data_IF_913721188734
#
_entry.id   IF_913721188734
#
_cell.length_a   1.000
_cell.length_b   1.000
_cell.length_c   1.000
_cell.angle_alpha   90.00
_cell.angle_beta   90.00
_cell.angle_gamma   90.00
#
_symmetry.space_group_name_H-M   'P 1'
#
loop_
_entity.id
_entity.type
_entity.pdbx_description
1 polymer ?
#
# COMPACT_ATOMS: atom_id res chain seq x y z
N UNK A 1 -0.48 -1.15 3.53
CA UNK A 1 -1.26 -2.03 2.59
C UNK A 1 -1.08 -1.98 1.26
N UNK A 2 -0.72 -0.60 0.37
CA UNK A 2 -0.75 0.09 -1.21
C UNK A 2 0.80 -0.27 -1.16
N UNK A 3 1.69 -0.77 -0.44
CA UNK A 3 3.13 -0.81 -0.71
C UNK A 3 3.12 -2.30 -1.12
N UNK A 4 2.09 -3.42 -0.22
CA UNK A 4 2.08 -4.90 -0.37
C UNK A 4 1.38 -5.08 -1.58
N UNK A 5 0.51 -4.00 -1.96
CA UNK A 5 -0.31 -4.27 -3.61
C UNK A 5 0.55 -4.18 -4.42
N UNK A 6 1.53 -2.95 -4.70
CA UNK A 6 2.40 -2.73 -5.54
C UNK A 6 3.75 -3.65 -5.80
N UNK A 7 3.68 -4.46 -4.50
CA UNK A 7 4.92 -5.23 -4.64
C UNK A 7 4.16 -6.62 -5.10
N UNK A 8 3.02 -7.04 -4.98
CA UNK A 8 2.29 -8.18 -5.73
C UNK A 8 1.61 -7.75 -6.82
N UNK A 9 1.89 -6.41 -7.78
CA UNK A 9 2.19 -6.11 -9.18
C UNK A 9 3.57 -6.80 -9.75
N UNK A 10 4.32 -6.18 -9.25
CA UNK A 10 5.61 -6.52 -9.79
C UNK A 10 6.33 -8.05 -9.57
N UNK A 11 5.69 -8.72 -8.59
CA UNK A 11 5.82 -10.16 -8.50
C UNK A 11 5.03 -10.64 -9.53
N UNK A 12 4.17 -10.39 -10.00
CA UNK A 12 3.04 -10.58 -11.32
C UNK A 12 3.68 -10.06 -12.42
N UNK A 13 4.30 -9.14 -12.81
CA UNK A 13 4.77 -8.63 -13.69
C UNK A 13 6.36 -9.92 -14.07
N UNK A 14 7.04 -10.10 -12.90
CA UNK A 14 7.85 -11.23 -12.92
C UNK A 14 7.51 -12.35 -13.20
N UNK A 15 6.30 -12.51 -12.71
CA UNK A 15 5.84 -14.32 -13.25
C UNK A 15 5.22 -13.55 -14.83
N UNK A 16 5.46 -12.87 -15.68
CA UNK A 16 4.78 -12.86 -17.28
C UNK A 16 3.19 -12.66 -16.72
N UNK A 17 2.85 -12.36 -15.98
CA UNK A 17 1.47 -12.03 -16.38
C UNK A 17 0.61 -11.05 -16.19
N UNK A 18 1.36 -9.86 -16.21
CA UNK A 18 1.23 -8.28 -16.82
C UNK A 18 2.35 -7.98 -16.95
N UNK A 19 2.38 -6.62 -17.20
CA UNK A 19 3.65 -5.34 -17.59
C UNK A 19 3.22 -4.42 -16.93
N UNK A 20 3.93 -3.59 -15.86
CA UNK A 20 3.25 -2.44 -15.32
C UNK A 20 3.17 -1.22 -16.53
N UNK A 21 3.53 -1.44 -17.50
CA UNK A 21 3.06 0.00 -19.00
C UNK A 21 1.62 -0.71 -19.13
N UNK A 22 1.19 -2.04 -18.84
CA UNK A 22 -0.23 -1.91 -19.88
C UNK A 22 -1.22 -1.03 -18.94
N UNK A 23 -1.49 -0.67 -19.68
CA UNK A 23 -3.09 0.20 -19.54
C UNK A 23 -4.06 -1.13 -18.50
N UNK A 24 -4.91 -0.22 -17.65
CA UNK A 24 -5.68 -0.95 -16.84
C UNK A 24 -7.02 -1.22 -17.45
N UNK A 25 -7.72 -0.73 -18.71
CA UNK A 25 -8.61 -1.12 -19.58
C UNK A 25 -8.33 -2.40 -20.57
N UNK A 26 -7.25 -2.75 -20.25
CA UNK A 26 -6.96 -4.30 -20.72
C UNK A 26 -7.35 -5.37 -19.83
N UNK A 27 -7.66 -5.10 -18.53
CA UNK A 27 -7.80 -6.13 -17.40
C UNK A 27 -9.31 -6.19 -16.91
N UNK A 28 -9.60 -4.27 -16.91
CA UNK A 28 -10.81 -4.01 -16.09
C UNK A 28 -11.34 -3.55 -17.32
N UNK A 29 -13.09 -3.33 -17.21
CA UNK A 29 -13.86 -2.43 -17.88
C UNK A 29 -14.03 -0.71 -17.74
N UNK A 30 -12.94 -0.76 -18.29
CA UNK A 30 -12.33 1.23 -17.95
C UNK A 30 -12.36 1.87 -19.24
N UNK A 31 -13.08 2.91 -19.07
CA UNK A 31 -13.05 4.19 -20.12
C UNK A 31 -12.06 4.79 -20.33
N UNK A 32 -11.73 4.61 -21.84
CA UNK A 32 -10.64 5.29 -22.43
C UNK A 32 -10.80 7.14 -21.70
N UNK A 33 -9.34 7.74 -21.25
CA UNK A 33 -8.27 7.21 -21.21
C UNK A 33 -8.01 6.56 -20.29
N UNK A 34 -7.08 5.64 -20.62
CA UNK A 34 -6.92 4.46 -19.56
C UNK A 34 -5.48 4.60 -18.98
N UNK A 35 -5.46 4.71 -17.51
CA UNK A 35 -3.49 5.11 -17.02
C UNK A 35 -3.11 3.17 -17.27
N UNK A 36 -2.13 3.54 -17.37
CA UNK A 36 -0.96 2.62 -16.97
C UNK A 36 -0.85 2.35 -15.68
N UNK A 37 -0.69 0.61 -14.72
CA UNK A 37 -0.69 0.33 -13.87
C UNK A 37 0.65 1.07 -13.48
N UNK A 38 1.53 1.35 -13.97
CA UNK A 38 2.37 2.24 -13.21
C UNK A 38 2.37 3.35 -12.85
N UNK A 39 1.06 4.26 -13.27
CA UNK A 39 0.90 5.34 -13.41
C UNK A 39 -0.10 5.42 -11.94
N UNK A 40 -1.03 4.13 -12.28
CA UNK A 40 -2.09 4.12 -10.95
C UNK A 40 -0.87 3.70 -9.85
N UNK A 41 0.27 3.22 -9.69
CA UNK A 41 1.06 2.89 -8.56
C UNK A 41 1.79 4.32 -7.91
N UNK A 42 1.38 4.96 -8.77
CA UNK A 42 2.75 6.28 -8.93
C UNK A 42 1.36 7.45 -8.29
N UNK A 43 0.24 7.19 -8.32
CA UNK A 43 -0.72 8.22 -7.84
C UNK A 43 -0.74 9.34 -8.95
N UNK A 44 -0.34 9.15 -10.14
CA UNK A 44 0.01 10.35 -11.73
C UNK A 44 -1.77 10.33 -12.48
N UNK A 45 -2.17 9.72 -12.06
CA UNK A 45 -3.18 10.17 -13.08
C UNK A 45 -4.29 10.78 -12.14
N UNK A 46 -4.09 11.10 -10.83
CA UNK A 46 -4.86 12.00 -10.04
C UNK A 46 -6.53 11.77 -10.14
N UNK A 47 -6.94 10.27 -10.18
CA UNK A 47 -7.99 9.90 -9.95
C UNK A 47 -8.67 10.25 -8.94
N UNK A 48 -10.20 10.84 -8.75
CA UNK A 48 -10.58 11.14 -7.62
C UNK A 48 -10.58 10.04 -6.53
N UNK A 49 -10.73 10.20 -5.32
CA UNK A 49 -10.63 9.04 -4.27
C UNK A 49 -12.61 8.71 -3.72
N UNK A 50 -12.19 7.20 -3.94
CA UNK A 50 -13.64 6.90 -3.44
C UNK A 50 -14.10 7.13 -2.48
N UNK A 51 -13.59 6.87 -1.51
CA UNK A 51 -13.64 7.68 -0.33
C UNK A 51 -14.40 8.75 0.12
N UNK A 52 -14.50 9.70 -0.54
CA UNK A 52 -15.12 11.00 -1.11
C UNK A 52 -16.87 10.76 -1.18
N UNK A 53 -17.18 9.59 -1.67
CA UNK A 53 -18.40 9.24 -2.00
C UNK A 53 -19.34 9.50 -1.06
N UNK A 54 -20.76 9.99 -1.52
CA UNK A 54 -21.46 9.65 -0.15
C UNK A 54 -21.80 8.28 -0.16
N UNK A 55 -21.58 6.70 -1.08
CA UNK A 55 -22.05 5.77 -1.07
C UNK A 55 -20.67 5.18 0.46
N UNK A 56 -19.55 5.72 0.07
CA UNK A 56 -18.43 4.91 0.78
C UNK A 56 -18.80 5.52 2.39
N UNK A 57 -19.40 7.32 2.58
CA UNK A 57 -19.48 7.83 3.99
C UNK A 57 -20.98 6.90 4.63
N UNK A 58 -22.07 6.70 3.65
CA UNK A 58 -22.69 5.49 4.11
C UNK A 58 -22.98 4.25 4.50
N UNK A 59 -22.10 3.69 3.36
CA UNK A 59 -22.23 1.74 3.54
C UNK A 59 -20.74 1.34 4.06
N UNK A 60 -19.82 2.55 4.52
CA UNK A 60 -18.41 1.82 5.31
C UNK A 60 -18.34 0.96 6.34
N UNK A 61 -19.62 0.81 6.95
CA UNK A 61 -19.77 -0.01 7.94
C UNK A 61 -20.09 -2.43 7.78
N UNK A 62 -20.66 -1.51 6.68
CA UNK A 62 -21.10 -3.50 6.15
C UNK A 62 -20.36 -3.65 5.16
N UNK A 63 -20.11 -5.13 4.88
CA UNK A 63 -19.97 -5.36 3.93
C UNK A 63 -20.16 -5.08 2.51
N UNK A 64 -18.80 -5.13 1.64
CA UNK A 64 -19.01 -4.56 0.47
C UNK A 64 -18.27 -5.76 -1.03
N UNK A 65 -18.34 -5.23 -2.50
CA UNK A 65 -18.08 -6.12 -2.88
C UNK A 65 -17.17 -5.53 -3.72
N UNK A 66 -15.92 -6.08 -4.12
CA UNK A 66 -14.84 -5.64 -5.54
C UNK A 66 -15.35 -4.69 -6.58
N UNK A 67 -16.76 -5.14 -7.48
CA UNK A 67 -17.33 -4.96 -8.16
C UNK A 67 -18.21 -3.54 -7.88
N UNK A 68 -18.76 -3.29 -6.12
CA UNK A 68 -19.07 -1.94 -5.95
C UNK A 68 -17.79 -0.67 -6.05
N UNK A 69 -16.86 -1.32 -5.23
CA UNK A 69 -15.88 -0.81 -5.07
C UNK A 69 -15.52 -0.34 -6.89
N UNK A 70 -15.24 -0.50 -7.80
CA UNK A 70 -15.03 -0.22 -9.15
C UNK A 70 -16.04 0.78 -9.66
N UNK A 71 -17.26 0.04 -9.18
CA UNK A 71 -18.25 1.46 -9.54
C UNK A 71 -18.96 2.47 -8.80
N UNK A 72 -17.81 3.20 -8.06
CA UNK A 72 -17.28 4.82 -7.44
C UNK A 72 -16.47 4.77 -7.60
N UNK A 73 -15.44 4.38 -8.39
CA UNK A 73 -14.06 4.92 -9.45
C UNK A 73 -14.74 6.17 -10.62
N UNK A 74 -14.44 6.86 -10.07
CA UNK A 74 -14.37 8.04 -11.37
C UNK A 74 -13.68 7.78 -12.74
N UNK A 75 -13.96 7.76 -13.97
CA UNK A 75 -12.94 7.58 -15.07
C UNK A 75 -12.44 8.80 -15.22
N UNK A 76 -10.81 9.07 -15.33
CA UNK A 76 -9.46 9.62 -15.16
C UNK A 76 -9.93 10.50 -16.55
N UNK A 77 -9.80 11.82 -16.64
CA UNK A 77 -10.19 13.39 -17.14
C UNK A 77 -8.98 13.52 -18.37
N UNK A 78 -7.57 12.06 -18.51
CA UNK A 78 -6.42 12.22 -19.09
C UNK A 78 -5.08 13.55 -18.44
N UNK A 79 -5.73 14.08 -17.75
CA UNK A 79 -4.77 14.90 -17.23
C UNK A 79 -4.10 14.22 -16.14
N UNK A 80 -2.48 14.12 -16.60
CA UNK A 80 -1.33 13.86 -15.62
C UNK A 80 -1.33 15.08 -14.75
N UNK A 81 -1.68 14.27 -13.46
CA UNK A 81 -0.88 15.00 -12.16
C UNK A 81 -0.95 14.37 -10.86
N UNK A 82 0.21 14.26 -9.71
CA UNK A 82 0.16 13.78 -8.54
C UNK A 82 -0.72 14.25 -7.89
N UNK A 83 -1.77 13.13 -7.98
CA UNK A 83 -2.78 13.11 -6.57
C UNK A 83 -3.26 11.93 -5.67
N UNK A 84 -2.81 11.74 -4.63
CA UNK A 84 -3.18 10.75 -3.72
C UNK A 84 -4.20 10.46 -3.36
N UNK A 85 -5.20 8.57 -4.35
CA UNK A 85 -5.76 8.03 -3.68
C UNK A 85 -6.61 6.96 -3.96
N UNK A 86 -6.93 6.34 -2.86
CA UNK A 86 -7.60 4.97 -2.65
C UNK A 86 -7.88 4.42 -4.03
N UNK A 87 -8.51 4.76 -4.68
CA UNK A 87 -9.02 4.39 -6.25
C UNK A 87 -7.84 3.79 -6.65
N UNK A 88 -6.76 4.39 -6.79
CA UNK A 88 -5.59 4.00 -7.45
C UNK A 88 -5.64 2.02 -7.48
N UNK A 89 -5.02 2.30 -6.16
CA UNK A 89 -4.79 1.13 -5.67
C UNK A 89 -6.52 0.27 -5.36
N UNK A 90 -7.37 0.27 -5.22
CA UNK A 90 -8.70 -0.42 -5.72
C UNK A 90 -8.36 -0.69 -7.21
N UNK A 91 -8.25 -0.42 -8.41
CA UNK A 91 -7.71 -0.75 -9.48
C UNK A 91 -6.49 -1.97 -9.82
N UNK A 92 -5.53 -1.52 -8.95
CA UNK A 92 -4.43 -2.48 -8.83
C UNK A 92 -4.99 -3.53 -8.35
N UNK A 93 -5.46 -3.21 -7.23
CA UNK A 93 -6.04 -5.07 -6.50
C UNK A 93 -6.68 -5.92 -7.48
N UNK A 94 -7.97 -5.24 -8.01
CA UNK A 94 -8.97 -5.68 -9.43
C UNK A 94 -7.94 -6.11 -10.26
N UNK A 95 -6.97 -5.95 -11.09
CA UNK A 95 -6.29 -6.31 -12.06
C UNK A 95 -5.38 -7.44 -11.67
N UNK A 96 -5.35 -7.58 -10.56
CA UNK A 96 -4.00 -8.67 -9.73
C UNK A 96 -5.24 -10.07 -9.41
N UNK A 97 -5.60 -9.71 -8.89
CA UNK A 97 -7.31 -10.37 -8.34
C UNK A 97 -7.94 -10.88 -10.35
N UNK A 98 -7.98 -10.50 -11.14
CA UNK A 98 -7.76 -10.69 -12.64
C UNK A 98 -6.75 -11.47 -13.22
N UNK A 99 -5.70 -11.76 -12.88
CA UNK A 99 -4.35 -11.95 -13.87
C UNK A 99 -3.97 -13.44 -13.40
N UNK A 100 -4.29 -13.10 -11.68
CA UNK A 100 -4.19 -14.40 -11.03
C UNK A 100 -5.25 -15.84 -11.15
N UNK A 101 -6.35 -15.15 -11.09
CA UNK A 101 -7.65 -15.73 -11.16
C UNK A 101 -7.91 -16.40 -9.60
N UNK A 102 -6.89 -15.87 -8.28
CA UNK A 102 -7.76 -15.97 -7.50
C UNK A 102 -7.97 -14.89 -6.49
N UNK A 103 -8.64 -14.52 -5.42
CA UNK A 103 -9.23 -13.27 -4.79
C UNK A 103 -7.75 -12.96 -4.44
N UNK A 104 -8.09 -11.52 -4.37
CA UNK A 104 -6.50 -10.69 -4.16
C UNK A 104 -6.39 -10.52 -2.62
N UNK A 105 -6.44 -11.26 -1.52
CA UNK A 105 -6.83 -11.16 -0.78
C UNK A 105 -5.92 -12.79 -0.35
N UNK A 106 -5.60 -14.00 -1.40
CA UNK A 106 -5.09 -14.77 -1.34
C UNK A 106 -4.07 -14.94 -2.45
N UNK A 107 -3.76 -13.65 -3.66
CA UNK A 107 -2.81 -13.39 -4.16
C UNK A 107 -1.78 -12.81 -3.14
N UNK A 108 -2.30 -11.93 -2.00
CA UNK A 108 -1.43 -11.27 -1.27
C UNK A 108 -0.53 -12.99 -0.51
N UNK A 109 -1.32 -13.01 -0.12
CA UNK A 109 -1.11 -14.01 0.88
C UNK A 109 -0.44 -14.98 0.67
N UNK A 110 -0.36 -15.39 -0.86
CA UNK A 110 0.77 -16.78 -1.78
C UNK A 110 1.74 -16.19 -2.06
N UNK A 111 2.21 -14.61 -2.42
CA UNK A 111 2.70 -13.77 -3.16
C UNK A 111 3.46 -13.09 -1.87
N UNK A 112 3.29 -12.46 -1.00
CA UNK A 112 4.09 -11.48 0.05
C UNK A 112 3.23 -11.97 1.41
N UNK A 113 2.31 -12.37 1.66
CA UNK A 113 2.69 -13.05 3.54
C UNK A 113 3.39 -14.42 3.53
N UNK A 114 3.15 -15.44 3.11
CA UNK A 114 3.94 -16.31 2.86
C UNK A 114 5.76 -16.43 2.96
N UNK A 115 5.83 -15.68 1.70
CA UNK A 115 7.25 -15.59 1.26
C UNK A 115 7.93 -14.74 2.39
N UNK A 116 7.26 -13.55 2.60
CA UNK A 116 7.84 -12.92 3.91
C UNK A 116 7.66 -13.59 5.19
N UNK A 117 7.24 -14.28 5.47
CA UNK A 117 7.24 -14.80 7.09
C UNK A 117 5.73 -14.08 7.90
N UNK A 118 4.89 -13.45 7.19
CA UNK A 118 4.08 -12.70 7.49
C UNK A 118 2.77 -13.66 8.07
N UNK A 119 2.99 -14.36 9.44
CA UNK A 119 1.97 -15.60 9.96
C UNK A 119 0.41 -14.57 10.53
N UNK A 120 1.04 -13.67 11.15
CA UNK A 120 -0.09 -12.98 11.99
C UNK A 120 -1.05 -11.38 10.87
N UNK A 121 -0.50 -11.68 9.40
CA UNK A 121 -0.99 -10.82 8.73
C UNK A 121 -2.17 -11.30 8.16
N UNK A 122 -3.56 -10.67 7.71
CA UNK A 122 -4.37 -10.90 7.15
C UNK A 122 -5.54 -9.84 6.61
N UNK A 123 -6.56 -10.04 6.11
CA UNK A 123 -7.70 -9.40 6.07
C UNK A 123 -9.12 -9.11 6.68
N UNK A 124 -8.79 -10.00 7.56
CA UNK A 124 -9.57 -9.75 8.78
C UNK A 124 -9.61 -8.59 9.69
N UNK A 125 -10.92 -8.18 10.41
CA UNK A 125 -11.02 -7.57 11.51
C UNK A 125 -10.15 -8.17 12.66
N UNK A 126 -9.28 -7.08 13.36
CA UNK A 126 -8.73 -7.41 14.79
C UNK A 126 -10.16 -7.74 15.49
N UNK A 127 -9.51 -8.34 16.19
CA UNK A 127 -10.41 -9.13 17.63
C UNK A 127 -10.62 -7.82 18.16
N UNK A 128 -12.07 -7.49 19.04
CA UNK A 128 -13.00 -7.59 19.42
C UNK A 128 -11.98 -6.14 21.12
N UNK A 129 -10.82 -7.25 21.76
CA UNK A 129 -10.53 -6.87 22.83
C UNK A 129 -8.98 -5.54 22.23
N UNK A 130 -8.47 -6.05 20.89
CA UNK A 130 -7.40 -5.14 20.69
C UNK A 130 -7.92 -3.24 19.64
N UNK A 131 -9.12 -3.40 19.85
CA UNK A 131 -9.87 -2.74 19.29
C UNK A 131 -10.98 -1.72 20.06
N UNK A 132 -10.38 0.17 19.75
CA UNK A 132 -10.92 0.86 19.94
C UNK A 132 -13.02 0.56 19.38
N UNK A 133 -13.98 1.10 20.83
CA UNK A 133 -15.14 1.27 20.77
C UNK A 133 -15.56 2.20 19.49
N UNK A 134 -15.71 1.93 18.15
CA UNK A 134 -16.42 2.67 17.09
C UNK A 134 -16.77 1.61 16.01
N UNK A 135 -17.73 1.97 15.49
CA UNK A 135 -18.03 1.25 14.30
C UNK A 135 -16.93 1.17 13.19
N UNK A 136 -16.40 0.20 12.88
CA UNK A 136 -15.66 -0.24 11.76
C UNK A 136 -15.61 0.50 10.73
N UNK A 137 -14.86 0.76 9.92
CA UNK A 137 -14.80 0.48 8.44
C UNK A 137 -14.36 -0.77 8.16
N UNK A 138 -15.19 -1.48 7.13
CA UNK A 138 -15.11 -2.56 7.12
C UNK A 138 -14.07 -3.41 6.29
N UNK A 139 -13.55 -4.36 6.32
CA UNK A 139 -12.01 -4.54 5.69
C UNK A 139 -12.47 -4.19 4.22
N UNK A 140 -13.30 -4.81 3.36
CA UNK A 140 -13.89 -4.96 2.10
C UNK A 140 -13.89 -3.47 1.31
N UNK A 141 -14.10 -2.61 2.71
CA UNK A 141 -14.33 -1.32 1.53
C UNK A 141 -13.17 -0.43 1.68
N UNK A 142 -11.86 -1.05 2.22
CA UNK A 142 -10.40 -0.70 1.91
C UNK A 142 -9.41 -1.61 1.00
N UNK A 143 -9.81 -2.77 1.39
CA UNK A 143 -9.81 -3.38 0.43
C UNK A 143 -8.09 -3.57 -0.11
N UNK A 144 -7.78 -3.14 -1.12
CA UNK A 144 -6.01 -3.28 -1.69
C UNK A 144 -5.43 -1.75 -1.29
N UNK A 145 -6.20 -0.99 -0.97
CA UNK A 145 -6.25 0.60 -0.50
C UNK A 145 -5.50 0.51 0.52
N UNK A 146 -6.31 -0.63 1.58
CA UNK A 146 -6.03 -0.25 3.65
C UNK A 146 -6.43 -1.30 3.54
N UNK A 147 -6.51 -2.32 3.53
CA UNK A 147 -7.39 -3.43 4.56
C UNK A 147 -6.76 -4.73 4.97
N UNK A 148 -5.31 -4.60 5.26
CA UNK A 148 -4.41 -5.29 5.33
C UNK A 148 -4.38 -4.87 7.05
N UNK A 149 -4.34 -5.99 8.03
CA UNK A 149 -4.27 -6.12 9.53
C UNK A 149 -3.06 -6.84 9.71
N UNK A 150 -2.59 -6.08 10.60
CA UNK A 150 -0.85 -7.14 10.51
C UNK A 150 -0.55 -6.89 12.23
N UNK A 151 0.70 -6.83 12.34
CA UNK A 151 1.49 -6.93 13.77
C UNK A 151 2.89 -6.18 13.31
N UNK A 152 3.54 -5.61 14.16
CA UNK A 152 4.34 -4.74 13.61
C UNK A 152 5.73 -5.56 13.05
N UNK A 153 6.03 -6.51 14.14
CA UNK A 153 6.71 -7.52 13.48
C UNK A 153 6.22 -8.06 12.11
N UNK A 154 5.65 -8.49 11.55
CA UNK A 154 4.97 -8.97 10.66
C UNK A 154 5.47 -7.86 9.08
N UNK A 155 5.38 -6.49 9.53
CA UNK A 155 5.57 -5.43 8.74
C UNK A 155 6.60 -5.37 8.64
N UNK A 156 7.51 -5.33 9.52
CA UNK A 156 8.88 -5.33 9.80
C UNK A 156 9.55 -6.54 8.29
N UNK A 157 8.74 -7.52 8.75
CA UNK A 157 9.16 -9.04 7.76
C UNK A 157 9.09 -8.24 6.24
N UNK A 158 8.06 -7.84 6.41
CA UNK A 158 7.87 -6.98 5.08
C UNK A 158 8.70 -6.10 4.38
N UNK A 159 9.01 -5.15 5.03
CA UNK A 159 10.20 -4.28 4.83
C UNK A 159 11.71 -4.53 4.39
N UNK A 160 11.78 -6.07 5.74
CA UNK A 160 12.83 -6.85 5.52
C UNK A 160 12.88 -7.45 4.09
N UNK A 161 12.09 -8.26 3.62
CA UNK A 161 11.54 -8.40 2.21
C UNK A 161 11.72 -7.76 1.14
N UNK A 162 11.73 -6.77 1.24
CA UNK A 162 12.20 -5.49 0.39
C UNK A 162 13.66 -5.21 0.25
N UNK A 163 13.95 -4.57 1.41
CA UNK A 163 15.35 -4.51 1.51
C UNK A 163 16.31 -4.85 1.00
N UNK A 164 15.78 -6.88 1.15
CA UNK A 164 16.43 -7.96 1.18
C UNK A 164 16.76 -8.54 -0.31
N UNK A 165 15.70 -8.27 -0.94
CA UNK A 165 15.18 -8.39 -2.55
C UNK A 165 14.49 -9.78 -2.19
N UNK A 166 14.03 -10.22 -1.65
CA UNK A 166 13.29 -11.56 -1.34
C UNK A 166 12.41 -11.22 -2.46
N UNK A 167 11.57 -10.94 -2.79
CA UNK A 167 10.67 -10.95 -3.88
C UNK A 167 11.25 -11.59 -5.21
N UNK A 168 13.02 -10.81 -5.37
CA UNK A 168 13.51 -10.97 -7.08
C UNK A 168 13.49 -9.96 -8.02
N UNK A 169 12.49 -8.68 -7.18
CA UNK A 169 11.96 -7.72 -8.36
C UNK A 169 13.03 -6.74 -7.84
N UNK A 170 14.30 -6.87 -7.80
CA UNK A 170 15.38 -6.08 -6.91
C UNK A 170 14.54 -4.28 -6.73
N UNK A 171 13.98 -4.74 -5.38
CA UNK A 171 12.91 -3.53 -4.77
C UNK A 171 13.81 -2.45 -4.75
N UNK A 172 15.12 -2.66 -4.22
CA UNK A 172 15.45 -1.72 -3.83
C UNK A 172 16.25 -0.98 -5.16
N UNK A 173 16.63 -1.80 -6.13
CA UNK A 173 17.40 -1.01 -7.41
C UNK A 173 16.09 -0.82 -8.36
N UNK A 174 15.38 -1.05 -8.62
CA UNK A 174 13.95 -0.76 -9.37
C UNK A 174 13.58 0.55 -8.21
N UNK A 175 13.73 1.40 -7.97
CA UNK A 175 13.83 2.84 -7.48
C UNK A 175 14.14 4.19 -7.77
N UNK A 176 12.76 4.74 -8.89
CA UNK A 176 13.05 5.84 -9.30
C UNK A 176 13.81 6.95 -7.97
N UNK A 177 14.83 6.91 -8.44
CA UNK A 177 15.89 8.23 -7.31
C UNK A 177 15.56 9.21 -8.37
N UNK A 178 14.78 9.31 -9.40
CA UNK A 178 14.93 10.99 -10.18
C UNK A 178 13.90 11.81 -9.49
N UNK A 179 13.12 11.76 -8.33
CA UNK A 179 12.67 12.82 -7.90
C UNK A 179 11.78 12.74 -6.61
N UNK A 180 12.17 13.51 -5.53
CA UNK A 180 11.75 13.05 -4.41
C UNK A 180 9.97 13.51 -4.36
N UNK A 181 9.38 12.68 -3.59
CA UNK A 181 8.02 12.34 -4.01
C UNK A 181 7.23 11.67 -5.11
N UNK A 182 7.87 10.51 -5.66
CA UNK A 182 7.99 9.75 -6.56
C UNK A 182 7.36 8.38 -6.03
N UNK A 183 6.65 8.11 -5.73
CA UNK A 183 6.11 6.80 -5.38
C UNK A 183 6.72 5.80 -5.81
N UNK A 184 7.54 5.07 -4.73
CA UNK A 184 8.57 3.68 -5.62
C UNK A 184 7.71 2.96 -4.81
N UNK A 185 7.00 1.49 -5.36
CA UNK A 185 6.14 0.76 -4.65
C UNK A 185 5.11 1.12 -4.05
N UNK A 186 4.35 2.19 -4.80
CA UNK A 186 3.37 2.63 -3.56
C UNK A 186 3.84 3.52 -2.28
N UNK A 187 5.06 3.26 -1.96
CA UNK A 187 5.59 3.93 -0.85
C UNK A 187 6.11 5.38 -1.27
N UNK A 188 6.10 6.53 -0.65
CA UNK A 188 6.93 8.02 -0.58
C UNK A 188 8.64 7.49 -0.95
N UNK A 189 9.33 8.57 -1.25
CA UNK A 189 10.42 8.43 -1.44
C UNK A 189 11.32 10.34 -0.60
N UNK A 190 12.22 9.90 -0.11
CA UNK A 190 12.69 10.69 0.36
C UNK A 190 14.50 10.59 0.57
N UNK A 191 15.46 11.83 0.08
CA UNK A 191 16.86 11.69 0.82
C UNK A 191 17.17 12.77 1.75
N UNK A 192 17.70 13.13 2.41
CA UNK A 192 18.54 14.29 3.05
C UNK A 192 20.19 13.69 3.15
N UNK A 193 20.86 13.99 3.37
CA UNK A 193 22.34 14.18 3.27
C UNK A 193 22.98 12.88 2.35
N UNK A 194 22.27 12.42 1.27
CA UNK A 194 22.41 11.26 0.82
C UNK A 194 21.61 9.75 1.33
N UNK A 195 20.93 10.06 2.60
CA UNK A 195 20.21 9.07 3.21
C UNK A 195 19.15 9.43 2.40
N UNK A 196 18.77 7.96 1.84
CA UNK A 196 17.78 7.48 0.97
C UNK A 196 16.32 6.64 1.61
N UNK A 197 15.26 7.37 2.05
CA UNK A 197 14.04 6.62 2.52
C UNK A 197 12.74 5.98 1.82
N UNK A 198 12.36 5.13 2.46
CA UNK A 198 11.41 4.91 1.98
C UNK A 198 10.02 5.24 2.98
N UNK A 199 9.07 5.90 2.69
CA UNK A 199 8.02 5.81 3.94
C UNK A 199 6.60 5.94 3.60
N UNK A 200 6.23 5.11 4.48
CA UNK A 200 4.48 5.25 3.92
C UNK A 200 3.85 5.37 5.77
N UNK A 201 2.46 6.30 5.03
CA UNK A 201 1.87 6.42 6.60
C UNK A 201 0.70 5.75 6.35
N UNK A 202 -0.40 5.17 6.72
CA UNK A 202 -1.96 4.85 7.25
C UNK A 202 -2.45 5.37 8.19
N UNK A 203 -3.92 5.72 7.45
CA UNK A 203 -4.91 6.06 8.49
C UNK A 203 -6.40 5.71 8.63
N UNK A 204 -6.59 5.31 9.50
CA UNK A 204 -8.47 4.56 8.92
C UNK A 204 -9.18 4.60 10.36
N UNK A 205 -10.09 5.42 10.45
CA UNK A 205 -10.85 5.75 11.40
C UNK A 205 -9.84 5.97 12.56
N UNK A 206 -9.67 5.20 13.45
CA UNK A 206 -9.10 5.64 14.84
C UNK A 206 -7.38 5.47 14.91
N UNK A 207 -7.18 4.38 13.80
CA UNK A 207 -5.87 3.63 13.37
C UNK A 207 -5.03 4.39 13.00
N UNK A 208 -3.58 4.74 13.62
CA UNK A 208 -2.60 5.16 12.42
C UNK A 208 -1.11 4.49 12.40
N UNK A 209 -0.58 4.38 11.44
CA UNK A 209 0.47 3.96 11.21
C UNK A 209 1.34 4.34 10.36
N UNK A 210 2.85 4.22 10.88
CA UNK A 210 4.23 4.73 9.78
C UNK A 210 4.79 3.75 9.78
N UNK A 211 5.28 3.34 8.42
CA UNK A 211 6.28 2.42 8.18
C UNK A 211 7.91 3.31 7.51
N UNK A 212 8.62 2.90 7.77
CA UNK A 212 10.05 3.73 6.98
C UNK A 212 11.01 2.41 6.79
N UNK A 213 11.53 2.74 5.96
CA UNK A 213 13.27 2.07 5.50
C UNK A 213 14.46 2.22 5.02
N UNK A 214 15.35 2.27 5.44
CA UNK A 214 16.39 3.06 4.68
C UNK A 214 17.43 1.95 4.26
N UNK A 215 17.09 1.96 2.92
CA UNK A 215 18.83 1.02 1.76
C UNK A 215 19.77 1.11 2.46
N UNK A 216 20.29 2.41 2.75
CA UNK A 216 21.86 2.22 2.93
C UNK A 216 22.26 1.63 4.13
N UNK A 217 21.35 1.12 5.23
CA UNK A 217 21.48 0.52 6.37
C UNK A 217 20.90 -1.11 6.21
N UNK A 218 20.19 -1.07 5.46
CA UNK A 218 19.11 -1.99 5.85
C UNK A 218 18.36 -2.29 6.68
N UNK A 219 17.60 -1.49 7.67
CA UNK A 219 17.10 -1.04 9.04
C UNK A 219 15.48 -0.56 8.33
N UNK A 220 14.68 -0.48 8.48
CA UNK A 220 13.14 -0.41 8.86
C UNK A 220 13.00 0.02 10.63
N UNK A 221 11.71 0.70 10.34
CA UNK A 221 11.20 1.30 11.91
C UNK A 221 9.33 0.94 11.11
N UNK A 222 8.50 0.30 12.18
CA UNK A 222 7.06 0.38 12.17
C UNK A 222 6.33 0.52 13.31
N UNK A 223 5.77 1.34 13.01
CA UNK A 223 4.49 1.78 14.44
C UNK A 223 3.51 1.59 13.92
N UNK A 224 2.59 1.34 14.81
CA UNK A 224 1.32 0.78 14.50
C UNK A 224 0.81 1.29 15.83
N UNK A 225 -0.23 2.34 15.81
CA UNK A 225 -0.82 2.97 17.24
C UNK A 225 -2.85 2.30 16.45
N UNK A 226 -3.25 2.17 17.70
CA UNK A 226 -4.90 2.15 17.39
C UNK A 226 -5.46 3.20 18.14
N UNK A 227 -4.94 4.55 18.30
CA UNK A 227 -5.66 5.61 18.14
C UNK A 227 -4.73 6.35 16.88
N UNK A 228 -5.76 7.48 16.49
CA UNK A 228 -5.00 8.54 15.94
C UNK A 228 -4.82 9.84 16.33
N UNK A 229 -3.17 9.88 16.54
CA UNK A 229 -2.78 11.19 16.98
C UNK A 229 -2.82 12.49 16.12
N UNK A 230 -2.73 12.05 14.61
CA UNK A 230 -2.44 13.10 13.79
C UNK A 230 -1.12 13.90 13.58
N UNK A 231 -0.11 13.09 13.97
CA UNK A 231 0.96 13.83 14.33
C UNK A 231 2.04 13.38 13.33
N UNK A 232 1.95 12.58 12.36
CA UNK A 232 3.16 12.18 11.92
C UNK A 232 4.17 12.96 11.63
N UNK A 233 4.58 14.25 11.83
CA UNK A 233 5.90 14.52 12.53
C UNK A 233 6.90 14.54 13.29
N UNK A 234 5.77 13.99 14.92
CA UNK A 234 6.27 13.74 16.07
C UNK A 234 6.54 12.13 15.77
N UNK A 235 5.77 11.29 15.13
CA UNK A 235 6.28 9.81 14.63
C UNK A 235 7.36 10.05 13.72
N UNK A 236 7.92 10.73 12.76
CA UNK A 236 8.99 10.67 11.72
C UNK A 236 9.95 11.60 13.14
N UNK A 237 10.07 12.37 13.70
CA UNK A 237 11.10 12.21 15.00
C UNK A 237 11.41 11.14 15.89
N UNK A 238 10.26 10.34 16.46
CA UNK A 238 10.63 9.04 17.19
C UNK A 238 11.56 8.12 16.46
N UNK A 239 10.37 7.58 15.54
CA UNK A 239 11.72 6.62 14.57
C UNK A 239 12.66 7.03 14.12
N UNK A 240 13.35 8.24 13.85
CA UNK A 240 14.73 8.38 13.48
C UNK A 240 16.03 8.56 14.81
N UNK A 241 14.61 8.70 15.98
CA UNK A 241 15.64 7.94 17.50
C UNK A 241 15.93 6.60 17.86
N UNK A 242 14.68 5.66 17.33
CA UNK A 242 14.87 4.63 17.52
C UNK A 242 16.02 4.09 16.56
N UNK A 243 16.20 4.52 15.45
CA UNK A 243 17.05 4.20 14.11
C UNK A 243 18.43 4.53 14.61
N UNK A 244 18.48 6.04 14.97
CA UNK A 244 19.93 6.31 15.62
C UNK A 244 20.31 5.39 16.91
N UNK A 245 19.54 5.01 17.68
CA UNK A 245 19.79 3.67 19.06
C UNK A 245 20.50 2.33 18.40
N UNK A 246 19.76 2.10 16.79
CA UNK A 246 19.90 0.95 16.41
C UNK A 246 21.25 0.79 15.94
N UNK A 247 21.89 1.62 15.20
CA UNK A 247 22.76 2.21 14.88
C UNK A 247 24.28 2.43 15.64
N UNK A 248 24.01 2.63 16.57
CA UNK A 248 24.73 3.02 17.61
C UNK A 248 25.31 1.14 18.96
N UNK A 249 24.11 0.76 19.02
CA UNK A 249 24.08 -0.44 19.83
C UNK A 249 24.74 -1.84 18.70
N UNK A 250 25.48 -1.35 17.37
CA UNK A 250 26.17 -2.23 16.58
C UNK A 250 27.47 -2.40 16.82
#
# INVERSE_FOLDING_TARGET
TKPITASAVLISEQAGRLSRSDKVDRFLAYPEPAPTLDELAKHIPGLPNYLDTPAYQNGRTTPTSVETLLSLIQPWDGIRRFQYSNSHAILLGAVLQKVNGLPYEEVVQRDIFGPAGMSRSSFALPPASESFPFPWTHPSWVYSAGGVTSTAADMNRFNQALLNNRFGFGAVESFDRSAAGVTSFGMGSAASGGDLRFTHAGGLDTYSSFSIMFPADRSSVVVLCNFNNNNPDGLFTFVMGIRSIMLTSL
#
